data_IF_373339850302
#
_entry.id   IF_373339850302
#
_cell.length_a   1.000
_cell.length_b   1.000
_cell.length_c   1.000
_cell.angle_alpha   90.00
_cell.angle_beta   90.00
_cell.angle_gamma   90.00
#
_symmetry.space_group_name_H-M   'P 1'
#
loop_
_entity.id
_entity.type
_entity.pdbx_description
1 polymer ?
#
# COMPACT_ATOMS: atom_id res chain seq x y z
N UNK A 1 32.68 -28.50 8.36
CA UNK A 1 31.49 -28.88 8.16
C UNK A 1 30.28 -28.10 8.16
N UNK A 2 29.97 -27.50 7.03
CA UNK A 2 28.46 -26.47 6.67
C UNK A 2 27.40 -27.35 7.56
N UNK A 3 26.69 -26.79 8.43
CA UNK A 3 25.25 -27.50 8.88
C UNK A 3 24.85 -27.68 7.47
N UNK A 4 23.58 -29.26 7.37
CA UNK A 4 22.99 -29.53 6.23
C UNK A 4 21.94 -27.77 5.95
N UNK A 5 21.88 -27.10 4.64
CA UNK A 5 21.78 -26.31 4.62
C UNK A 5 19.89 -26.25 4.87
N UNK A 6 19.65 -25.41 6.03
CA UNK A 6 18.36 -25.35 6.34
C UNK A 6 17.83 -25.16 4.51
N UNK A 7 16.41 -25.67 4.02
CA UNK A 7 15.78 -24.95 2.95
C UNK A 7 15.60 -24.03 3.32
N UNK A 8 15.53 -22.51 2.67
CA UNK A 8 15.09 -21.05 2.87
C UNK A 8 13.64 -21.38 3.18
N UNK A 9 13.04 -20.42 3.74
CA UNK A 9 11.52 -20.01 4.23
C UNK A 9 10.83 -19.68 2.35
N UNK A 10 9.60 -20.38 2.06
CA UNK A 10 9.05 -20.14 0.75
C UNK A 10 8.00 -19.15 1.64
N UNK A 11 8.34 -17.93 0.51
CA UNK A 11 6.79 -16.93 0.87
C UNK A 11 6.25 -16.28 -0.54
N UNK A 12 5.12 -16.73 -0.74
CA UNK A 12 4.22 -16.29 -1.64
C UNK A 12 3.61 -14.61 -1.59
N UNK A 13 4.22 -14.02 -2.57
CA UNK A 13 4.55 -12.76 -2.37
C UNK A 13 3.03 -11.78 -3.16
N UNK A 14 2.22 -11.34 -2.96
CA UNK A 14 1.53 -10.87 -3.70
C UNK A 14 1.66 -9.00 -3.52
N UNK A 15 1.68 -8.29 -4.93
CA UNK A 15 1.92 -7.28 -5.10
C UNK A 15 1.20 -7.00 -6.58
N UNK A 16 0.45 -5.78 -6.96
CA UNK A 16 0.53 -4.66 -7.64
C UNK A 16 1.80 -5.23 -9.10
N UNK A 17 1.84 -5.30 -10.30
CA UNK A 17 3.24 -5.84 -10.80
C UNK A 17 4.08 -4.74 -11.06
N UNK A 18 5.44 -5.14 -11.34
CA UNK A 18 6.32 -4.23 -12.51
C UNK A 18 6.18 -3.72 -13.54
N UNK A 19 5.36 -4.21 -14.35
CA UNK A 19 4.78 -4.16 -15.21
C UNK A 19 4.34 -3.60 -15.88
N UNK A 20 3.26 -2.80 -15.31
CA UNK A 20 1.97 -2.18 -15.86
C UNK A 20 2.68 -0.90 -15.37
N UNK A 21 2.30 -0.14 -16.92
CA UNK A 21 2.89 1.11 -16.84
C UNK A 21 1.79 2.14 -16.34
N UNK A 22 0.51 1.69 -15.58
CA UNK A 22 -0.57 2.50 -15.49
C UNK A 22 -0.98 2.60 -13.22
N UNK A 23 0.49 1.61 -13.44
CA UNK A 23 0.85 1.48 -11.86
C UNK A 23 2.14 2.43 -11.42
N UNK A 24 2.48 3.30 -12.39
CA UNK A 24 4.07 3.79 -11.77
C UNK A 24 3.75 4.92 -10.52
N UNK A 25 2.76 5.07 -9.84
CA UNK A 25 2.66 5.64 -8.50
C UNK A 25 2.43 4.76 -7.20
N UNK A 26 2.15 3.77 -7.63
CA UNK A 26 1.78 2.35 -6.65
C UNK A 26 2.50 1.86 -5.63
N UNK A 27 2.47 2.28 -4.22
CA UNK A 27 3.26 2.18 -3.46
C UNK A 27 3.81 0.64 -3.24
N UNK A 28 3.09 -0.51 -3.14
CA UNK A 28 2.98 -1.52 -3.15
C UNK A 28 3.92 -1.66 -3.80
N UNK A 29 4.29 -1.30 -5.20
CA UNK A 29 4.51 -1.78 -6.51
C UNK A 29 6.34 -1.48 -5.93
N UNK A 30 6.53 -0.32 -5.80
CA UNK A 30 7.94 0.41 -5.26
C UNK A 30 8.43 -0.38 -4.04
N UNK A 31 7.61 -0.65 -2.90
CA UNK A 31 8.50 -1.34 -1.52
C UNK A 31 8.76 -2.66 -2.30
N UNK A 32 8.00 -3.45 -3.26
CA UNK A 32 8.42 -4.72 -4.01
C UNK A 32 9.82 -4.57 -4.79
N UNK A 33 9.87 -3.90 -5.03
CA UNK A 33 11.19 -3.19 -5.81
C UNK A 33 12.32 -3.40 -4.96
N UNK A 34 12.21 -2.62 -4.03
CA UNK A 34 13.30 -2.72 -3.23
C UNK A 34 13.84 -3.48 -1.82
N UNK A 35 12.47 -4.47 -1.73
CA UNK A 35 12.68 -5.22 -0.51
C UNK A 35 12.60 -7.47 -1.54
N UNK A 36 12.77 -7.30 -2.43
CA UNK A 36 12.58 -8.29 -3.32
C UNK A 36 14.43 -8.86 -3.37
N UNK A 37 15.01 -7.76 -3.70
CA UNK A 37 16.38 -8.03 -3.47
C UNK A 37 16.86 -8.12 -2.53
N UNK A 38 16.64 -7.54 -1.11
CA UNK A 38 17.55 -7.76 0.36
C UNK A 38 16.96 -8.83 0.81
N UNK A 39 15.95 -9.30 0.12
CA UNK A 39 15.04 -10.72 1.10
C UNK A 39 15.31 -12.14 0.36
N UNK A 40 15.67 -12.00 -1.16
CA UNK A 40 15.91 -12.74 -1.36
C UNK A 40 17.45 -13.30 -0.92
N UNK A 41 18.19 -13.27 -0.50
CA UNK A 41 18.94 -13.88 -0.20
C UNK A 41 19.24 -14.98 1.13
N UNK A 42 17.95 -14.64 2.21
CA UNK A 42 17.11 -15.37 2.68
C UNK A 42 16.20 -16.21 2.68
N UNK A 43 15.02 -15.90 1.82
CA UNK A 43 13.59 -16.42 1.74
C UNK A 43 14.04 -16.80 0.09
N UNK A 44 13.05 -18.13 -0.08
CA UNK A 44 12.59 -18.64 -1.43
C UNK A 44 11.32 -17.67 -1.94
N UNK A 45 11.30 -16.79 -3.02
CA UNK A 45 10.47 -15.34 -2.99
C UNK A 45 9.40 -15.66 -4.66
N UNK A 46 8.32 -16.60 -4.68
CA UNK A 46 7.50 -16.34 -5.30
C UNK A 46 6.56 -15.73 -5.53
N UNK A 47 6.76 -14.13 -6.33
CA UNK A 47 5.76 -13.13 -6.55
C UNK A 47 4.68 -13.35 -7.32
N UNK A 48 3.46 -13.47 -7.51
CA UNK A 48 2.33 -13.63 -7.61
C UNK A 48 1.42 -12.41 -7.84
N UNK A 49 0.83 -12.24 -9.02
CA UNK A 49 0.57 -10.76 -9.48
C UNK A 49 -0.72 -11.25 -10.64
N UNK A 50 -1.61 -10.27 -10.82
CA UNK A 50 -3.04 -10.34 -11.79
C UNK A 50 -2.37 -9.78 -13.18
N UNK A 51 -1.38 -10.78 -13.64
CA UNK A 51 -1.14 -10.72 -15.13
C UNK A 51 -0.81 -11.70 -15.53
N UNK A 52 -0.70 -12.21 -16.84
CA UNK A 52 -0.17 -13.40 -17.78
C UNK A 52 1.25 -13.13 -18.35
N UNK A 53 1.78 -11.77 -18.24
CA UNK A 53 3.47 -11.78 -18.95
C UNK A 53 3.77 -12.41 -18.52
N UNK A 54 5.29 -12.92 -19.39
CA UNK A 54 6.09 -13.68 -18.99
C UNK A 54 7.69 -12.62 -18.89
N UNK A 55 7.53 -11.82 -19.79
CA UNK A 55 8.72 -10.78 -19.91
C UNK A 55 8.94 -9.83 -18.54
N UNK A 56 9.77 -10.14 -17.54
CA UNK A 56 10.03 -9.08 -16.19
C UNK A 56 10.92 -9.43 -15.68
N UNK A 57 11.48 -8.67 -15.04
CA UNK A 57 13.07 -8.79 -14.75
C UNK A 57 12.85 -9.80 -13.39
N UNK A 58 11.83 -9.35 -12.68
CA UNK A 58 11.22 -11.01 -11.75
C UNK A 58 10.33 -11.65 -12.13
N UNK A 59 10.41 -12.54 -12.54
CA UNK A 59 9.51 -13.94 -12.53
C UNK A 59 8.64 -13.96 -11.27
N UNK A 60 6.90 -13.77 -12.16
CA UNK A 60 5.64 -13.90 -11.46
C UNK A 60 4.97 -14.79 -12.32
N UNK A 61 4.56 -15.42 -11.05
CA UNK A 61 2.96 -16.13 -11.47
C UNK A 61 1.87 -15.34 -11.55
N UNK A 62 0.73 -15.63 -12.30
CA UNK A 62 -0.37 -15.21 -11.90
C UNK A 62 -1.30 -15.58 -10.79
N UNK A 63 -1.69 -15.13 -10.18
CA UNK A 63 -2.46 -15.44 -8.72
C UNK A 63 -3.22 -16.37 -7.94
N UNK A 64 -3.84 -16.75 -9.31
CA UNK A 64 -4.97 -17.69 -9.31
C UNK A 64 -3.71 -19.55 -9.37
N UNK A 65 -2.96 -19.09 -9.59
CA UNK A 65 -1.75 -20.40 -9.83
C UNK A 65 -1.06 -20.62 -8.04
N UNK A 66 -1.24 -19.79 -7.61
CA UNK A 66 -0.56 -20.08 -6.38
C UNK A 66 -1.08 -21.05 -5.14
N UNK A 67 -2.50 -21.51 -5.39
CA UNK A 67 -3.06 -22.28 -4.96
C UNK A 67 -2.78 -23.74 -5.48
N UNK A 68 -2.60 -23.82 -6.37
CA UNK A 68 -1.88 -25.23 -7.32
C UNK A 68 -0.41 -25.11 -6.69
N UNK A 69 0.69 -24.22 -7.07
CA UNK A 69 1.80 -24.26 -6.04
C UNK A 69 1.76 -24.21 -5.06
N UNK A 70 1.37 -23.93 -4.04
CA UNK A 70 1.32 -24.46 -2.50
C UNK A 70 1.05 -25.87 -2.51
N UNK A 71 -0.34 -26.35 -3.35
CA UNK A 71 0.09 -27.81 -3.33
C UNK A 71 1.02 -28.79 -3.81
N UNK A 72 1.76 -28.29 -4.71
CA UNK A 72 3.23 -28.86 -5.24
C UNK A 72 4.42 -28.34 -4.25
N UNK A 73 4.28 -27.58 -3.60
CA UNK A 73 5.64 -26.90 -3.10
C UNK A 73 4.58 -26.40 -1.78
N UNK A 74 4.39 -26.45 -0.72
CA UNK A 74 3.85 -25.39 0.03
C UNK A 74 4.33 -24.09 0.51
N UNK A 75 4.09 -23.23 1.16
CA UNK A 75 4.67 -21.71 0.88
C UNK A 75 4.42 -21.82 2.98
N UNK A 76 5.74 -21.26 3.23
CA UNK A 76 5.64 -20.94 4.76
C UNK A 76 5.17 -19.80 5.42
N UNK A 77 4.53 -19.05 4.11
CA UNK A 77 3.75 -17.16 4.24
C UNK A 77 3.30 -17.21 3.17
N UNK A 78 2.04 -16.60 2.97
CA UNK A 78 1.09 -15.82 2.35
C UNK A 78 1.28 -14.29 2.46
N UNK A 79 1.97 -13.29 1.86
CA UNK A 79 2.27 -11.94 2.10
C UNK A 79 1.34 -11.32 1.15
N UNK A 80 0.52 -10.46 1.43
CA UNK A 80 0.08 -9.62 0.91
C UNK A 80 0.28 -7.79 0.96
N UNK A 81 -0.04 -7.43 -0.03
CA UNK A 81 0.32 -5.94 0.15
C UNK A 81 -1.29 -5.22 -0.11
N UNK A 82 -1.55 -4.31 0.50
CA UNK A 82 -2.82 -3.90 0.27
C UNK A 82 -2.50 -2.38 -0.13
N UNK A 83 -2.96 -1.69 -1.16
CA UNK A 83 -3.69 -0.84 -1.69
C UNK A 83 -5.08 0.29 -2.24
N UNK A 84 -5.09 1.38 -2.14
CA UNK A 84 -7.01 0.98 -2.24
C UNK A 84 -6.72 1.80 -3.75
N UNK A 85 -6.02 0.62 -4.92
CA UNK A 85 -6.58 0.27 -6.06
C UNK A 85 -6.99 -0.81 -6.93
N UNK A 86 -7.76 -0.17 -8.10
CA UNK A 86 -8.03 -1.56 -8.54
C UNK A 86 -6.84 -2.44 -9.23
N UNK A 87 -5.87 -2.06 -9.61
CA UNK A 87 -4.43 -3.32 -9.54
C UNK A 87 -4.21 -4.16 -7.99
N UNK A 88 -4.46 -3.28 -6.97
CA UNK A 88 -4.78 -4.19 -5.53
C UNK A 88 -5.79 -5.67 -5.55
N UNK A 89 -7.03 -5.14 -6.51
CA UNK A 89 -8.30 -5.84 -6.00
C UNK A 89 -7.85 -7.48 -5.68
N UNK A 90 -6.84 -8.21 -6.90
CA UNK A 90 -6.61 -9.42 -6.68
C UNK A 90 -6.05 -9.81 -5.43
N UNK A 91 -5.27 -9.19 -4.73
CA UNK A 91 -4.54 -9.42 -3.43
C UNK A 91 -5.78 -9.65 -2.46
N UNK A 92 -6.95 -8.70 -2.65
CA UNK A 92 -8.02 -8.48 -1.65
C UNK A 92 -8.90 -9.61 -1.92
N UNK A 93 -9.28 -10.45 -3.14
CA UNK A 93 -10.12 -11.66 -3.18
C UNK A 93 -8.93 -12.82 -2.96
N UNK A 94 -8.00 -12.77 -3.26
CA UNK A 94 -6.99 -13.79 -2.77
C UNK A 94 -6.95 -14.25 -1.60
N UNK A 95 -7.06 -12.64 -0.20
CA UNK A 95 -6.29 -13.05 1.42
C UNK A 95 -7.57 -13.35 1.33
N UNK A 96 -8.91 -13.29 0.97
CA UNK A 96 -10.14 -14.59 2.05
C UNK A 96 -10.13 -16.19 1.14
N UNK A 97 -9.20 -16.55 0.12
CA UNK A 97 -8.87 -17.92 0.33
C UNK A 97 -7.86 -18.18 1.36
N UNK A 98 -7.10 -17.59 1.36
CA UNK A 98 -5.40 -17.93 1.97
C UNK A 98 -5.27 -16.63 3.04
N UNK A 99 -5.33 -16.81 4.27
CA UNK A 99 -5.14 -15.98 5.37
C UNK A 99 -3.36 -15.76 5.33
N UNK A 100 -2.83 -14.80 5.47
CA UNK A 100 -1.44 -14.25 5.80
C UNK A 100 -1.03 -13.06 6.58
N UNK A 101 0.09 -12.32 6.23
CA UNK A 101 0.43 -11.47 6.84
C UNK A 101 0.17 -10.47 6.04
N UNK A 102 -0.06 -9.36 5.56
CA UNK A 102 -1.20 -8.37 5.17
C UNK A 102 -0.11 -6.98 5.30
N UNK A 103 -0.03 -6.24 4.59
CA UNK A 103 0.58 -4.73 4.54
C UNK A 103 -0.39 -4.29 4.17
N UNK A 104 -0.53 -3.33 5.11
CA UNK A 104 -1.82 -2.17 4.84
C UNK A 104 -0.93 -0.90 4.51
N UNK A 105 -0.98 -0.93 2.67
CA UNK A 105 -0.69 0.99 2.11
C UNK A 105 -1.55 2.08 2.66
N UNK A 106 -3.11 1.10 2.36
CA UNK A 106 -3.90 1.89 2.80
C UNK A 106 -4.97 0.83 3.49
N UNK A 107 -5.52 1.75 4.81
CA UNK A 107 -6.71 1.09 5.49
C UNK A 107 -7.55 1.66 5.16
N UNK A 108 -8.22 2.67 4.89
CA UNK A 108 -9.10 3.46 4.49
C UNK A 108 -9.57 3.31 3.24
N UNK A 109 -9.78 2.59 2.45
CA UNK A 109 -10.69 2.46 0.76
C UNK A 109 -11.66 3.08 0.93
N UNK A 110 -11.54 4.02 -0.78
CA UNK A 110 -12.35 5.13 -1.21
C UNK A 110 -13.26 3.96 -2.19
N UNK A 111 -12.91 2.77 -2.55
CA UNK A 111 -13.49 1.97 -2.78
C UNK A 111 -14.04 0.70 -2.17
N UNK A 112 -15.24 0.07 -2.67
CA UNK A 112 -15.98 -1.63 -1.62
C UNK A 112 -15.19 -2.52 -2.38
N UNK A 113 -14.27 -2.03 -3.42
CA UNK A 113 -13.73 -3.54 -4.61
C UNK A 113 -14.77 -4.40 -5.04
N UNK A 114 -14.04 -5.19 -5.93
CA UNK A 114 -14.77 -6.00 -7.00
C UNK A 114 -16.06 -6.96 -6.35
N UNK A 115 -17.13 -7.34 -6.73
CA UNK A 115 -18.60 -7.43 -6.55
C UNK A 115 -18.14 -8.63 -5.37
N UNK A 116 -17.27 -9.81 -5.71
CA UNK A 116 -17.11 -10.75 -4.81
C UNK A 116 -17.04 -10.64 -3.15
N UNK A 117 -16.14 -9.04 -3.21
CA UNK A 117 -16.19 -8.75 -1.65
C UNK A 117 -17.68 -7.52 -1.17
N UNK A 118 -18.23 -6.83 -2.50
CA UNK A 118 -19.34 -6.09 -1.82
C UNK A 118 -20.22 -6.99 -1.45
N UNK A 119 -20.38 -8.46 -1.19
CA UNK A 119 -21.29 -9.05 -1.64
C UNK A 119 -21.54 -10.21 -0.63
N UNK A 120 -19.97 -10.10 0.73
CA UNK A 120 -19.78 -11.04 0.94
C UNK A 120 -19.87 -11.28 2.52
N UNK A 121 -20.70 -12.06 3.18
CA UNK A 121 -21.30 -12.46 4.59
C UNK A 121 -19.31 -12.43 5.73
N UNK A 122 -18.57 -11.56 5.03
CA UNK A 122 -17.39 -11.97 5.32
C UNK A 122 -17.05 -11.59 7.09
N UNK A 123 -17.53 -11.35 7.64
CA UNK A 123 -17.95 -10.98 9.10
C UNK A 123 -18.89 -12.17 9.76
N UNK A 124 -19.76 -12.53 9.16
CA UNK A 124 -20.07 -14.34 9.62
C UNK A 124 -19.28 -15.05 9.48
N UNK A 125 -18.83 -15.32 8.29
CA UNK A 125 -17.53 -15.86 7.52
C UNK A 125 -16.08 -15.95 8.62
N UNK A 126 -15.58 -15.21 9.03
CA UNK A 126 -14.70 -14.71 10.06
C UNK A 126 -15.23 -15.26 11.73
N UNK A 127 -16.08 -14.84 11.88
CA UNK A 127 -16.90 -15.40 13.58
C UNK A 127 -16.79 -16.85 13.22
N UNK A 128 -17.31 -17.61 12.24
CA UNK A 128 -17.33 -19.18 11.96
C UNK A 128 -16.27 -19.62 12.09
N UNK A 129 -15.40 -19.20 11.43
CA UNK A 129 -13.80 -19.08 11.37
C UNK A 129 -13.40 -19.65 12.49
N UNK A 130 -13.46 -18.48 13.37
CA UNK A 130 -13.24 -18.41 14.78
C UNK A 130 -13.40 -19.08 16.04
N UNK A 131 -14.67 -20.07 15.18
CA UNK A 131 -15.24 -21.12 16.14
C UNK A 131 -16.57 -20.50 17.08
N UNK A 132 -16.94 -19.10 16.92
CA UNK A 132 -17.88 -18.43 17.46
C UNK A 132 -19.38 -18.73 16.66
N UNK A 133 -19.32 -19.68 15.43
CA UNK A 133 -20.96 -19.77 14.81
C UNK A 133 -21.40 -21.14 14.29
N UNK A 134 -22.33 -21.78 14.69
CA UNK A 134 -22.74 -23.45 14.37
C UNK A 134 -23.33 -23.69 13.00
N UNK A 135 -23.84 -22.57 12.20
CA UNK A 135 -23.99 -22.29 10.96
C UNK A 135 -22.74 -21.66 10.11
N UNK A 136 -23.05 -21.61 8.34
CA UNK A 136 -22.41 -20.74 7.51
C UNK A 136 -23.67 -19.63 7.10
N UNK A 137 -23.36 -18.64 7.29
CA UNK A 137 -24.11 -17.22 6.42
C UNK A 137 -25.05 -17.96 5.47
N UNK A 138 -26.00 -17.09 5.78
CA UNK A 138 -27.29 -17.34 4.33
C UNK A 138 -26.61 -16.73 2.91
N UNK A 139 -26.66 -17.43 1.86
CA UNK A 139 -26.19 -17.04 0.74
C UNK A 139 -27.51 -16.07 0.19
N UNK A 140 -27.68 -15.08 -0.79
CA UNK A 140 -28.73 -14.25 -1.54
C UNK A 140 -28.56 -13.39 0.03
N UNK A 141 -28.15 -12.86 0.59
CA UNK A 141 -28.45 -11.46 1.78
C UNK A 141 -27.59 -10.37 1.37
N UNK A 142 -28.05 -9.58 0.99
CA UNK A 142 -27.08 -7.80 0.87
C UNK A 142 -26.39 -8.24 2.06
N UNK A 143 -24.94 -7.48 2.00
CA UNK A 143 -24.53 -7.30 3.19
C UNK A 143 -23.74 -5.82 3.11
N UNK A 144 -24.31 -5.13 3.93
CA UNK A 144 -23.73 -3.35 3.83
C UNK A 144 -22.77 -3.57 4.28
N UNK A 145 -21.52 -3.02 3.63
CA UNK A 145 -20.00 -2.33 3.90
C UNK A 145 -20.37 -1.34 5.79
N UNK A 146 -19.69 -1.61 6.73
CA UNK A 146 -19.61 -0.98 7.83
C UNK A 146 -18.58 -0.39 7.88
N UNK A 147 -18.58 0.85 7.34
CA UNK A 147 -17.68 2.17 7.14
C UNK A 147 -16.30 2.22 6.04
N UNK A 148 -15.50 2.84 5.63
CA UNK A 148 -14.65 3.02 4.99
C UNK A 148 -13.22 1.86 5.03
N UNK A 149 -13.60 1.36 6.40
CA UNK A 149 -11.82 0.27 6.88
C UNK A 149 -11.91 -0.63 5.99
N UNK A 150 -10.60 -1.33 5.84
CA UNK A 150 -10.40 -2.95 4.98
C UNK A 150 -10.84 -4.02 6.34
N UNK A 151 -11.36 -3.77 7.19
CA UNK A 151 -11.69 -4.86 8.09
C UNK A 151 -11.97 -5.98 7.63
N UNK A 152 -12.58 -6.47 6.58
CA UNK A 152 -12.30 -7.71 6.19
C UNK A 152 -10.83 -8.55 6.07
N UNK A 153 -9.82 -7.57 5.39
CA UNK A 153 -8.38 -7.71 5.56
C UNK A 153 -8.07 -7.79 6.19
N UNK A 154 -8.21 -6.62 7.57
CA UNK A 154 -7.91 -6.99 8.80
C UNK A 154 -8.05 -8.15 9.35
N UNK A 155 -9.34 -8.92 9.32
CA UNK A 155 -9.80 -9.97 9.86
C UNK A 155 -9.29 -11.18 9.17
N UNK A 156 -8.49 -11.35 8.27
CA UNK A 156 -8.43 -12.70 7.85
C UNK A 156 -6.56 -12.38 7.60
N UNK A 157 -6.22 -11.14 8.24
CA UNK A 157 -5.15 -10.87 8.43
C UNK A 157 -3.86 -12.25 9.21
N UNK A 158 -3.07 -12.89 9.75
CA UNK A 158 -2.59 -13.07 10.82
C UNK A 158 -1.42 -12.21 11.05
N UNK A 159 -1.08 -11.31 10.91
CA UNK A 159 -0.48 -10.58 11.22
C UNK A 159 -0.40 -8.65 10.14
N UNK A 160 -0.63 -7.92 10.97
CA UNK A 160 -1.05 -6.74 9.85
C UNK A 160 0.25 -5.83 10.33
N UNK A 161 0.56 -5.34 8.79
CA UNK A 161 1.59 -4.12 8.93
C UNK A 161 0.98 -3.20 8.07
N UNK A 162 1.15 -1.94 8.81
CA UNK A 162 1.04 -0.50 8.55
C UNK A 162 2.01 0.44 7.54
N UNK A 163 1.36 0.80 6.83
CA UNK A 163 2.63 1.68 5.87
C UNK A 163 2.58 3.06 6.44
N UNK A 164 1.63 3.43 7.06
CA UNK A 164 1.56 4.54 8.03
C UNK A 164 1.01 4.63 9.45
N UNK A 165 1.73 5.44 10.65
CA UNK A 165 1.12 5.46 11.90
C UNK A 165 -0.06 5.80 11.97
N UNK A 166 -0.86 6.68 10.96
CA UNK A 166 -2.85 6.83 11.18
C UNK A 166 -3.38 5.35 11.00
N UNK A 167 -3.02 4.80 10.21
CA UNK A 167 -3.61 3.82 9.70
C UNK A 167 -3.56 2.56 10.77
N UNK A 168 -2.27 2.43 11.30
CA UNK A 168 -2.49 1.36 12.51
C UNK A 168 -3.10 1.86 13.44
N UNK A 169 -2.94 3.03 14.37
CA UNK A 169 -3.84 3.43 15.31
C UNK A 169 -5.21 3.80 15.18
N UNK A 170 -5.87 3.58 13.63
CA UNK A 170 -7.42 3.50 13.56
C UNK A 170 -7.69 2.14 13.28
N UNK A 171 -6.65 1.09 13.10
CA UNK A 171 -6.69 -0.47 13.41
C UNK A 171 -6.89 -0.63 14.77
N UNK A 172 -5.85 -0.02 15.90
CA UNK A 172 -6.22 -0.11 16.82
C UNK A 172 -6.80 0.57 17.83
N UNK A 173 -7.95 1.58 17.14
CA UNK A 173 -9.16 1.66 18.04
C UNK A 173 -10.13 0.91 17.34
N UNK A 174 -10.73 0.13 15.57
CA UNK A 174 -11.53 -0.89 15.97
C UNK A 174 -11.11 -2.19 16.62
N UNK A 175 -10.20 -1.98 16.92
CA UNK A 175 -9.61 -3.61 17.36
C UNK A 175 -10.56 -3.86 19.54
N UNK A 176 -10.48 -2.49 19.35
CA UNK A 176 -11.32 -1.86 21.08
C UNK A 176 -12.98 -2.59 21.17
N UNK A 177 -13.55 -2.55 19.18
CA UNK A 177 -14.70 -2.90 18.96
C UNK A 177 -14.86 -4.54 19.20
N UNK A 178 -14.14 -4.94 19.14
CA UNK A 178 -13.80 -6.39 19.18
C UNK A 178 -13.92 -7.45 17.60
N UNK A 179 -13.79 -6.14 16.59
CA UNK A 179 -13.97 -6.86 15.15
C UNK A 179 -12.60 -7.32 14.44
N UNK A 180 -11.37 -6.73 14.68
CA UNK A 180 -10.07 -7.51 14.09
C UNK A 180 -9.93 -8.59 15.56
N UNK A 181 -8.99 -9.38 15.11
CA UNK A 181 -8.32 -10.14 16.14
C UNK A 181 -7.46 -10.01 17.20
N UNK A 182 -7.43 -10.36 18.48
CA UNK A 182 -6.02 -9.86 19.24
C UNK A 182 -4.42 -10.29 18.20
N UNK A 183 -4.67 -10.40 17.49
CA UNK A 183 -3.32 -10.18 16.65
C UNK A 183 -2.32 -9.48 16.73
N UNK A 184 -0.63 -10.19 16.29
CA UNK A 184 0.35 -8.86 16.25
C UNK A 184 -0.39 -8.03 14.91
N UNK A 185 0.18 -6.57 15.61
CA UNK A 185 0.18 -5.90 14.47
C UNK A 185 1.21 -4.83 14.39
N UNK A 186 1.56 -3.91 13.77
CA UNK A 186 2.83 -3.06 13.66
C UNK A 186 2.34 -2.38 12.48
N UNK A 187 3.32 -1.18 13.11
CA UNK A 187 4.00 -0.06 11.92
C UNK A 187 4.88 -0.68 11.28
N UNK A 188 4.67 -0.79 10.29
CA UNK A 188 6.44 -0.81 9.06
C UNK A 188 6.02 -0.09 7.74
N UNK A 189 7.09 0.75 7.71
CA UNK A 189 7.12 2.08 7.19
C UNK A 189 7.79 1.57 5.65
N UNK A 190 7.16 2.55 4.71
CA UNK A 190 7.59 2.25 3.47
C UNK A 190 9.08 2.08 3.47
N UNK A 191 9.75 1.69 2.46
CA UNK A 191 11.12 1.30 2.81
C UNK A 191 11.99 2.60 1.51
N UNK A 192 12.73 3.20 1.95
CA UNK A 192 13.84 4.08 1.08
C UNK A 192 15.47 3.88 1.14
N UNK A 193 15.99 3.78 -0.50
CA UNK A 193 17.11 3.72 -0.64
C UNK A 193 17.90 4.82 0.25
N UNK A 194 19.15 4.81 0.55
CA UNK A 194 20.01 6.06 1.02
C UNK A 194 19.97 7.02 0.18
N UNK A 195 19.45 8.17 0.09
CA UNK A 195 19.99 9.72 -0.76
C UNK A 195 21.40 10.51 0.00
N UNK A 196 21.88 10.47 -1.13
CA UNK A 196 23.28 11.28 -0.60
C UNK A 196 23.32 12.29 -2.02
N UNK A 197 22.92 13.37 -1.27
CA UNK A 197 23.25 14.55 -2.89
C UNK A 197 24.03 15.41 -2.50
N UNK A 198 24.57 15.71 -3.73
CA UNK A 198 25.79 16.58 -4.08
C UNK A 198 25.77 18.22 -3.26
N UNK A 199 26.20 18.58 -2.31
CA UNK A 199 25.70 19.53 -2.17
C UNK A 199 26.36 20.42 -3.20
N UNK A 200 24.56 21.35 -3.52
CA UNK A 200 24.12 22.55 -4.44
C UNK A 200 24.54 23.64 -3.53
N UNK A 201 25.44 24.99 -4.20
CA UNK A 201 25.47 26.22 -3.35
C UNK A 201 24.37 26.42 -3.67
N UNK A 202 23.77 27.41 -2.79
CA UNK A 202 22.00 28.00 -2.72
C UNK A 202 22.12 29.39 -4.28
N UNK A 203 21.57 28.79 -4.70
CA UNK A 203 20.72 29.53 -5.52
C UNK A 203 20.42 30.89 -5.13
N UNK A 204 20.64 32.12 -5.95
CA UNK A 204 19.75 32.97 -5.72
C UNK A 204 18.45 32.84 -5.55
N UNK A 205 17.71 31.61 -6.60
CA UNK A 205 16.62 31.76 -6.61
C UNK A 205 16.31 30.11 -5.48
N UNK A 206 15.23 30.12 -4.53
CA UNK A 206 14.36 29.13 -4.21
C UNK A 206 13.69 28.66 -4.86
N UNK A 207 13.56 26.93 -5.22
CA UNK A 207 13.21 26.45 -5.95
C UNK A 207 12.78 25.21 -4.72
N UNK A 208 11.00 25.34 -5.27
CA UNK A 208 10.07 24.59 -4.38
C UNK A 208 9.63 23.31 -5.65
N UNK A 209 9.48 21.92 -5.08
CA UNK A 209 9.18 20.48 -5.47
C UNK A 209 8.17 20.33 -4.81
N UNK A 210 7.15 19.64 -5.65
CA UNK A 210 5.99 19.05 -5.13
C UNK A 210 5.65 18.06 -6.70
N UNK A 211 5.53 16.98 -6.21
CA UNK A 211 5.17 16.07 -6.97
C UNK A 211 3.53 15.29 -6.24
N UNK A 212 2.29 15.48 -7.23
CA UNK A 212 0.80 15.23 -7.23
C UNK A 212 0.35 15.41 -8.57
N UNK A 213 -1.23 14.75 -8.00
CA UNK A 213 -1.87 15.69 -9.54
C UNK A 213 -2.33 16.76 -8.91
N UNK A 214 -3.22 17.31 -10.20
CA UNK A 214 -3.54 18.68 -9.58
C UNK A 214 -5.48 18.48 -9.06
N UNK A 215 -5.28 17.76 -8.43
CA UNK A 215 -6.68 17.57 -7.54
C UNK A 215 -6.85 18.24 -6.13
N UNK A 216 -8.01 18.09 -5.80
CA UNK A 216 -8.35 19.15 -4.95
C UNK A 216 -7.78 18.81 -3.02
N UNK A 217 -8.10 16.86 -3.47
CA UNK A 217 -7.07 16.60 -1.80
C UNK A 217 -5.53 16.82 -2.05
N UNK A 218 -4.98 17.00 -3.26
CA UNK A 218 -3.63 17.33 -3.04
C UNK A 218 -3.46 18.72 -2.93
N UNK A 219 -4.05 20.01 -2.52
CA UNK A 219 -4.44 21.53 -2.02
C UNK A 219 -3.65 22.24 -2.94
N UNK A 220 -3.17 22.14 -4.26
CA UNK A 220 -2.07 22.59 -4.88
C UNK A 220 -2.56 23.93 -5.27
N UNK A 221 -3.94 24.09 -5.31
CA UNK A 221 -4.79 25.88 -5.68
C UNK A 221 -4.21 26.16 -4.53
N UNK A 222 -3.66 25.83 -3.07
CA UNK A 222 -2.89 26.75 -2.28
C UNK A 222 -2.13 27.35 -2.32
N UNK A 223 -0.74 26.18 -2.66
CA UNK A 223 0.61 26.61 -2.90
C UNK A 223 0.53 27.62 -4.07
N UNK A 224 -0.19 27.56 -5.31
CA UNK A 224 -0.60 28.47 -6.17
C UNK A 224 -0.91 30.14 -5.98
N UNK A 225 -1.66 29.95 -4.82
CA UNK A 225 -2.44 30.90 -3.74
C UNK A 225 -1.02 31.48 -3.31
N UNK A 226 0.00 30.98 -2.88
CA UNK A 226 0.22 31.60 -1.81
C UNK A 226 1.58 31.92 -2.78
N UNK A 227 2.01 31.22 -4.05
CA UNK A 227 3.03 31.96 -4.68
C UNK A 227 2.79 32.84 -5.36
N UNK A 228 1.54 33.11 -5.79
CA UNK A 228 1.16 34.19 -6.49
C UNK A 228 1.07 35.49 -5.08
N UNK A 229 0.90 35.38 -4.06
CA UNK A 229 1.40 36.50 -3.21
C UNK A 229 2.54 37.08 -2.45
N UNK A 230 3.38 35.82 -2.90
CA UNK A 230 5.01 36.16 -2.37
C UNK A 230 5.35 37.16 -3.99
N UNK A 231 5.99 38.43 -3.97
CA UNK A 231 6.57 39.49 -4.80
C UNK A 231 7.26 39.26 -5.31
N UNK A 232 8.14 38.28 -5.32
CA UNK A 232 9.34 37.82 -5.42
C UNK A 232 9.74 36.68 -7.07
N UNK A 233 10.48 37.31 -8.05
CA UNK A 233 11.03 36.57 -9.09
C UNK A 233 11.54 35.12 -8.54
N UNK A 234 11.99 35.15 -7.58
CA UNK A 234 13.17 34.10 -6.80
C UNK A 234 12.53 33.03 -6.68
N UNK A 235 11.27 32.80 -6.82
CA UNK A 235 10.38 31.69 -6.41
C UNK A 235 10.15 31.22 -7.18
N UNK A 236 10.61 29.85 -7.66
CA UNK A 236 9.81 28.46 -8.78
C UNK A 236 9.79 27.45 -8.49
N UNK A 237 8.39 26.78 -8.63
CA UNK A 237 8.26 25.45 -8.18
C UNK A 237 8.27 24.51 -9.53
N UNK A 238 8.76 23.44 -9.20
CA UNK A 238 9.09 22.02 -9.47
C UNK A 238 7.91 21.06 -9.77
N UNK A 239 6.86 21.10 -10.53
CA UNK A 239 5.67 19.95 -10.17
C UNK A 239 5.68 18.82 -11.26
N UNK A 240 6.10 17.76 -10.56
CA UNK A 240 5.63 16.37 -11.06
C UNK A 240 4.07 16.13 -11.18
N UNK A 241 3.61 16.00 -12.56
CA UNK A 241 2.26 15.47 -12.74
C UNK A 241 2.37 13.71 -13.65
N UNK A 242 1.24 12.95 -13.40
CA UNK A 242 1.22 12.29 -14.70
C UNK A 242 0.96 13.12 -15.56
N UNK A 243 1.19 12.03 -17.01
CA UNK A 243 1.28 12.52 -18.42
C UNK A 243 -0.36 13.41 -18.30
N UNK A 244 -1.43 12.15 -18.10
CA UNK A 244 -3.00 12.92 -17.96
C UNK A 244 -3.34 13.94 -17.44
N UNK A 245 -2.81 14.25 -16.36
CA UNK A 245 -2.77 15.72 -15.77
C UNK A 245 -2.17 17.08 -16.42
N UNK A 246 -1.54 16.83 -17.38
CA UNK A 246 -0.99 18.00 -17.90
C UNK A 246 -1.50 19.42 -18.20
N UNK A 247 -2.39 18.96 -18.81
CA UNK A 247 -3.60 20.11 -19.39
C UNK A 247 -4.61 20.60 -18.18
N UNK A 248 -4.40 19.96 -17.40
CA UNK A 248 -5.43 19.88 -15.64
C UNK A 248 -4.28 21.34 -15.48
N UNK A 249 -3.03 20.81 -14.79
CA UNK A 249 -2.17 21.54 -14.41
C UNK A 249 -1.79 23.06 -14.67
N UNK A 250 -1.56 22.91 -16.18
CA UNK A 250 -1.68 24.02 -16.71
C UNK A 250 -3.10 24.95 -17.10
N UNK A 251 -4.32 24.50 -16.76
CA UNK A 251 -5.02 24.94 -16.38
C UNK A 251 -5.14 25.57 -15.17
N UNK A 252 -4.81 24.96 -14.23
CA UNK A 252 -4.82 25.42 -12.77
C UNK A 252 -3.91 26.93 -12.29
N UNK A 253 -2.58 26.76 -12.90
CA UNK A 253 -1.85 27.81 -13.08
C UNK A 253 -2.33 29.26 -13.34
N UNK A 254 -2.93 28.92 -14.97
CA UNK A 254 -3.95 30.23 -15.55
C UNK A 254 -4.80 31.02 -14.29
N UNK A 255 -5.74 29.63 -14.30
CA UNK A 255 -6.54 29.90 -13.20
C UNK A 255 -6.47 31.08 -11.78
N UNK A 256 -5.24 30.14 -11.29
CA UNK A 256 -4.74 31.27 -9.76
C UNK A 256 -3.99 32.67 -10.67
N UNK A 257 -3.77 32.79 -11.81
CA UNK A 257 -3.11 34.07 -12.25
C UNK A 257 -1.74 33.85 -11.60
N UNK A 258 -0.85 32.76 -11.65
CA UNK A 258 0.89 32.26 -11.64
C UNK A 258 1.50 32.55 -12.86
N UNK A 259 2.44 33.56 -12.83
CA UNK A 259 3.09 33.52 -14.10
C UNK A 259 3.61 31.95 -14.77
N UNK A 260 3.28 31.71 -15.44
CA UNK A 260 4.01 30.42 -16.19
C UNK A 260 5.78 30.19 -15.78
N UNK A 261 6.58 31.33 -16.11
CA UNK A 261 7.69 30.90 -15.40
C UNK A 261 8.28 30.86 -14.68
N UNK A 262 7.32 30.92 -13.25
CA UNK A 262 7.61 30.94 -11.70
C UNK A 262 6.79 29.35 -11.66
N UNK A 263 6.22 28.43 -12.73
CA UNK A 263 5.87 26.90 -12.46
C UNK A 263 6.65 26.30 -13.58
N UNK A 264 7.67 25.21 -13.57
CA UNK A 264 8.02 24.49 -14.05
C UNK A 264 7.17 22.87 -13.86
N UNK A 265 6.01 22.68 -15.00
CA UNK A 265 5.67 21.43 -14.92
C UNK A 265 5.74 20.45 -15.63
N UNK A 266 6.51 18.97 -14.74
CA UNK A 266 6.81 18.06 -15.85
C UNK A 266 5.59 16.97 -15.65
N UNK A 267 6.12 16.12 -16.81
CA UNK A 267 5.45 14.67 -16.72
C UNK A 267 6.28 13.60 -15.90
N UNK A 268 5.81 12.61 -16.15
CA UNK A 268 6.59 11.31 -15.34
C UNK A 268 6.89 11.55 -13.95
N UNK A 269 5.42 11.48 -12.95
CA UNK A 269 6.01 11.23 -11.93
C UNK A 269 6.28 10.09 -11.53
N UNK A 270 7.14 9.80 -10.70
CA UNK A 270 7.36 8.55 -10.43
C UNK A 270 8.79 8.65 -9.18
N UNK A 271 8.67 7.85 -7.80
CA UNK A 271 9.57 7.79 -7.09
C UNK A 271 11.03 8.16 -7.62
N UNK A 272 11.47 7.60 -8.53
CA UNK A 272 12.48 7.68 -9.52
C UNK A 272 12.90 9.41 -10.12
N UNK A 273 12.30 9.68 -10.73
CA UNK A 273 11.64 10.68 -11.37
C UNK A 273 11.87 11.82 -10.01
N UNK A 274 11.53 11.72 -8.79
CA UNK A 274 11.22 12.73 -7.84
C UNK A 274 12.47 12.77 -7.10
N UNK A 275 13.35 11.11 -7.11
CA UNK A 275 14.29 11.38 -6.31
C UNK A 275 15.83 11.99 -7.15
N UNK A 276 15.26 12.14 -8.57
CA UNK A 276 16.38 12.51 -9.24
C UNK A 276 16.40 14.22 -9.58
N UNK A 277 15.58 14.68 -9.11
CA UNK A 277 14.94 16.01 -8.76
C UNK A 277 15.10 16.47 -7.50
N UNK A 278 15.39 15.79 -6.60
CA UNK A 278 15.83 16.27 -4.93
C UNK A 278 16.93 17.39 -4.81
N UNK A 279 17.66 16.57 -5.79
CA UNK A 279 19.10 17.35 -6.11
C UNK A 279 18.77 19.33 -5.88
N UNK A 280 18.34 19.46 -7.27
CA UNK A 280 17.65 20.62 -7.47
C UNK A 280 16.81 21.64 -6.83
N UNK A 281 16.10 21.10 -5.30
CA UNK A 281 14.68 21.57 -4.92
C UNK A 281 15.46 21.57 -3.64
N UNK A 282 15.16 23.16 -2.99
CA UNK A 282 15.45 23.53 -1.70
C UNK A 282 14.50 22.83 -0.61
N UNK A 283 12.99 22.68 -1.24
CA UNK A 283 12.04 22.70 0.24
C UNK A 283 11.09 21.93 -0.77
N UNK A 284 10.50 20.67 -0.10
CA UNK A 284 9.90 19.99 -0.46
C UNK A 284 8.01 20.18 -0.07
N UNK A 285 7.15 20.10 -0.82
CA UNK A 285 5.85 20.34 -0.29
C UNK A 285 4.86 19.27 -0.81
N UNK A 286 4.05 18.98 0.19
CA UNK A 286 3.52 17.82 0.68
C UNK A 286 2.12 17.47 0.81
N UNK A 287 0.96 18.75 0.69
CA UNK A 287 -0.08 19.39 0.97
C UNK A 287 -1.30 18.49 0.67
N UNK A 288 -1.06 17.01 1.25
CA UNK A 288 -2.40 16.19 0.77
C UNK A 288 -3.37 16.24 1.87
N UNK A 289 -4.80 16.08 1.81
CA UNK A 289 -5.84 16.75 2.62
C UNK A 289 -6.65 15.93 2.18
N UNK A 290 -6.48 14.07 2.67
CA UNK A 290 -7.68 13.27 2.47
C UNK A 290 -7.92 11.75 3.42
N UNK A 291 -8.72 11.59 4.06
CA UNK A 291 -8.79 10.62 4.85
C UNK A 291 -8.11 9.10 3.94
N UNK A 292 -8.34 9.05 2.53
CA UNK A 292 -8.13 8.18 1.42
C UNK A 292 -6.79 8.31 1.42
N UNK A 293 -5.76 7.18 0.80
CA UNK A 293 -4.49 7.46 0.21
C UNK A 293 -3.40 8.19 0.92
N UNK A 294 -2.52 8.36 0.86
CA UNK A 294 -1.16 8.55 1.52
C UNK A 294 0.37 9.34 0.47
N UNK A 295 1.04 10.07 0.83
CA UNK A 295 1.90 10.43 0.33
C UNK A 295 3.18 9.80 -0.07
N UNK A 296 3.58 8.75 0.31
CA UNK A 296 3.92 7.79 0.20
C UNK A 296 4.59 7.56 -1.18
N UNK A 297 5.87 7.43 -1.33
CA UNK A 297 6.92 7.31 -1.09
C UNK A 297 7.64 8.39 -0.95
N UNK A 298 6.80 9.81 -1.67
CA UNK A 298 7.01 10.80 -1.54
C UNK A 298 8.07 11.62 -0.66
N UNK A 299 7.22 11.63 0.14
CA UNK A 299 7.64 12.42 1.69
C UNK A 299 8.86 11.12 2.26
N UNK A 300 8.75 10.25 2.46
CA UNK A 300 9.79 10.13 2.70
C UNK A 300 11.01 10.23 2.18
N UNK A 301 11.21 10.11 0.73
CA UNK A 301 12.24 10.34 0.10
C UNK A 301 12.66 12.08 0.22
N UNK A 302 11.72 12.82 0.49
CA UNK A 302 12.23 14.14 0.41
C UNK A 302 13.08 14.36 1.69
N UNK A 303 12.89 13.62 2.91
CA UNK A 303 13.47 13.41 4.29
C UNK A 303 14.39 12.36 4.69
N UNK A 304 14.53 11.50 3.46
CA UNK A 304 15.79 10.64 3.35
C UNK A 304 17.14 12.07 2.62
N UNK A 305 16.36 12.91 1.60
CA UNK A 305 17.58 13.31 1.25
C UNK A 305 17.71 14.90 2.02
N UNK A 306 17.43 14.54 3.15
CA UNK A 306 17.54 15.66 4.07
C UNK A 306 16.55 17.34 3.90
N UNK A 307 15.70 17.04 2.86
CA UNK A 307 15.07 18.59 2.31
C UNK A 307 14.05 19.23 3.61
N UNK A 308 14.05 20.16 3.44
CA UNK A 308 12.71 20.75 4.76
C UNK A 308 11.04 20.17 3.44
N UNK A 309 10.28 19.88 4.61
CA UNK A 309 9.38 19.47 4.25
C UNK A 309 8.43 20.57 4.34
N UNK A 310 7.46 20.91 3.69
CA UNK A 310 6.12 21.98 3.94
C UNK A 310 5.06 20.50 4.05
N UNK A 311 4.17 20.50 4.93
CA UNK A 311 2.86 19.80 4.63
C UNK A 311 1.82 20.15 5.57
N UNK A 312 0.73 19.19 4.81
CA UNK A 312 -0.52 19.74 6.08
C UNK A 312 -0.13 19.03 7.03
N UNK A 313 -1.23 19.81 8.05
CA UNK A 313 -1.51 19.21 9.49
C UNK A 313 -2.81 18.19 9.45
N UNK A 314 -2.52 17.06 8.62
CA UNK A 314 -3.98 16.27 8.29
C UNK A 314 -3.33 14.61 8.44
N UNK A 315 -4.41 14.13 8.33
CA UNK A 315 -4.35 12.60 8.19
C UNK A 315 -3.16 11.71 8.74
N UNK A 316 -1.93 10.84 7.63
CA UNK A 316 -0.50 10.36 8.21
C UNK A 316 0.31 11.80 8.70
N UNK A 317 0.61 12.65 7.73
CA UNK A 317 1.86 13.29 7.81
C UNK A 317 1.23 14.45 9.27
N UNK A 318 0.08 14.29 10.22
CA UNK A 318 -0.36 14.95 10.86
C UNK A 318 0.70 14.16 12.32
N UNK A 319 1.07 12.76 12.08
CA UNK A 319 1.93 12.31 13.37
C UNK A 319 3.33 12.49 13.33
N UNK A 320 3.65 13.68 11.64
CA UNK A 320 5.14 13.81 11.91
C UNK A 320 5.71 14.83 13.05
N UNK A 321 6.94 14.90 13.76
CA UNK A 321 6.91 15.62 14.87
C UNK A 321 7.66 17.03 14.16
N UNK A 322 6.77 18.24 14.80
CA UNK A 322 7.03 19.99 14.39
C UNK A 322 8.66 19.99 14.13
N UNK A 323 9.58 19.41 14.61
CA UNK A 323 11.21 19.37 14.49
C UNK A 323 11.38 19.00 12.97
N UNK A 324 10.55 17.81 12.41
CA UNK A 324 10.73 16.95 11.22
C UNK A 324 9.99 17.78 9.75
N UNK A 325 8.81 18.36 10.29
CA UNK A 325 8.30 18.73 9.11
C UNK A 325 7.20 20.21 9.46
N UNK A 326 7.93 21.02 8.59
CA UNK A 326 6.21 22.75 8.60
C UNK A 326 5.25 22.31 8.69
N UNK A 327 4.78 21.69 9.71
CA UNK A 327 2.81 21.63 9.38
C UNK A 327 2.15 22.73 8.97
N UNK A 328 0.99 22.79 8.28
CA UNK A 328 0.48 24.00 7.87
C UNK A 328 -1.34 23.56 8.06
N UNK A 329 -1.87 24.16 9.02
CA UNK A 329 -3.38 23.90 9.72
C UNK A 329 -4.27 23.74 7.91
N UNK A 330 -4.86 22.81 7.73
CA UNK A 330 -5.34 23.23 6.21
C UNK A 330 -6.63 24.23 6.48
N UNK A 331 -6.99 24.68 5.65
CA UNK A 331 -8.27 25.99 5.87
C UNK A 331 -8.48 27.32 4.76
N UNK A 332 -8.83 28.66 5.18
CA UNK A 332 -8.82 29.24 4.49
C UNK A 332 -7.48 30.07 4.71
N UNK A 333 -6.97 30.23 5.81
CA UNK A 333 -5.58 30.63 5.99
C UNK A 333 -4.46 29.87 5.63
N UNK A 334 -4.88 28.80 5.06
CA UNK A 334 -3.54 27.78 4.97
C UNK A 334 -2.64 28.38 3.56
N UNK A 335 -3.22 29.33 2.51
CA UNK A 335 -2.50 29.72 1.71
C UNK A 335 -1.52 31.00 2.11
N UNK A 336 -2.00 31.88 3.37
CA UNK A 336 -0.97 32.99 3.67
C UNK A 336 -0.47 32.37 4.77
N UNK A 337 -0.33 30.83 5.52
CA UNK A 337 0.81 30.26 6.32
C UNK A 337 1.66 29.61 5.12
N UNK A 338 1.46 28.94 4.05
CA UNK A 338 2.54 28.39 3.45
C UNK A 338 3.26 29.72 2.54
N UNK A 339 2.68 30.79 2.54
CA UNK A 339 3.41 32.08 1.72
C UNK A 339 4.62 32.73 2.72
N UNK A 340 3.62 32.87 4.27
CA UNK A 340 4.52 33.27 5.42
C UNK A 340 5.78 32.50 5.64
N UNK A 341 5.57 30.90 5.16
CA UNK A 341 6.73 29.83 5.53
C UNK A 341 7.87 30.17 4.49
N UNK A 342 7.42 30.35 2.92
CA UNK A 342 8.25 30.32 1.96
C UNK A 342 8.92 31.46 1.93
N UNK A 343 8.65 33.05 2.62
CA UNK A 343 9.57 33.89 2.73
C UNK A 343 10.21 33.42 3.41
N UNK A 344 10.21 32.57 5.02
CA UNK A 344 11.50 32.52 5.71
C UNK A 344 12.78 31.93 5.09
N UNK A 345 12.30 31.03 4.23
CA UNK A 345 13.37 30.28 3.57
C UNK A 345 13.74 31.43 2.70
N UNK A 346 13.29 32.11 1.69
CA UNK A 346 14.16 33.03 0.65
C UNK A 346 15.41 33.96 1.64
N UNK A 347 16.65 33.14 1.09
CA UNK A 347 17.88 33.75 1.96
C UNK A 347 18.06 33.53 2.93
N UNK A 348 17.64 32.31 3.51
CA UNK A 348 17.99 31.64 4.44
C UNK A 348 19.17 30.20 4.57
N UNK A 349 20.29 30.16 4.84
CA UNK A 349 20.64 28.91 4.80
C UNK A 349 19.93 27.75 5.41
N UNK A 350 19.61 26.71 4.43
CA UNK A 350 19.09 25.71 4.80
C UNK A 350 20.18 24.91 5.36
N UNK A 351 19.99 23.90 6.44
CA UNK A 351 20.77 22.77 6.50
C UNK A 351 20.83 21.83 5.83
N UNK A 352 22.22 21.43 5.58
CA UNK A 352 22.85 20.58 4.50
C UNK A 352 22.46 18.87 4.86
N UNK A 353 23.08 18.76 6.13
CA UNK A 353 23.55 18.02 6.74
C UNK A 353 22.74 17.19 8.39
N UNK A 354 22.55 16.45 8.50
CA UNK A 354 21.85 15.66 9.58
C UNK A 354 20.69 16.69 10.12
N UNK A 355 19.93 17.16 9.12
CA UNK A 355 18.41 18.03 9.27
C UNK A 355 17.72 16.45 10.42
N UNK A 356 16.62 17.12 11.16
CA UNK A 356 15.82 16.23 12.02
C UNK A 356 15.10 14.95 11.33
N UNK A 357 14.48 15.68 10.25
CA UNK A 357 13.51 14.73 9.37
C UNK A 357 14.41 13.52 8.67
N UNK A 358 15.68 14.20 8.41
CA UNK A 358 17.03 12.70 7.60
C UNK A 358 17.40 11.97 8.82
N UNK A 359 17.64 12.22 9.90
CA UNK A 359 17.84 11.23 11.08
C UNK A 359 16.66 10.51 11.59
N UNK A 360 15.05 11.15 11.35
CA UNK A 360 14.18 10.19 11.39
C UNK A 360 14.50 9.19 10.10
N UNK A 361 14.07 9.81 9.43
CA UNK A 361 14.08 8.97 7.78
C UNK A 361 15.46 7.94 7.70
N UNK A 362 16.73 8.39 8.74
CA UNK A 362 17.64 7.18 8.36
C UNK A 362 17.21 6.05 9.27
N UNK A 363 16.87 6.13 10.76
CA UNK A 363 16.03 5.44 11.88
C UNK A 363 14.66 4.79 11.33
N UNK A 364 14.30 5.15 10.72
CA UNK A 364 12.91 4.71 10.10
C UNK A 364 12.71 4.14 9.08
N UNK A 365 13.01 4.73 7.78
CA UNK A 365 13.07 4.52 6.54
C UNK A 365 13.77 3.90 5.57
N UNK A 366 15.28 3.25 6.34
CA UNK A 366 15.62 2.94 5.66
C UNK A 366 15.45 1.47 5.11
N UNK A 367 15.98 0.89 3.74
CA UNK A 367 15.32 -0.21 3.04
C UNK A 367 16.00 -1.65 4.14
N UNK A 368 17.39 -1.55 4.29
CA UNK A 368 17.95 -2.42 5.21
C UNK A 368 17.43 -3.19 6.33
N UNK A 369 16.97 -1.88 7.15
CA UNK A 369 16.52 -1.97 8.40
C UNK A 369 14.52 -2.45 7.75
N UNK A 370 14.17 -1.46 7.19
CA UNK A 370 12.57 -1.98 6.76
C UNK A 370 12.84 -3.52 6.41
N UNK A 371 13.55 -3.94 5.78
CA UNK A 371 13.74 -5.57 5.27
C UNK A 371 14.24 -6.37 6.37
N UNK A 372 14.86 -6.16 7.37
CA UNK A 372 15.25 -6.62 8.79
C UNK A 372 14.12 -6.93 9.16
N UNK A 373 12.73 -6.01 9.70
CA UNK A 373 12.39 -6.00 10.37
C UNK A 373 11.18 -6.89 9.83
N UNK A 374 10.68 -6.87 8.54
CA UNK A 374 9.90 -7.87 7.55
C UNK A 374 10.55 -9.09 7.77
N UNK A 375 11.72 -9.75 7.21
CA UNK A 375 12.10 -10.63 7.39
C UNK A 375 12.09 -11.65 9.51
N UNK A 376 11.83 -10.60 9.78
CA UNK A 376 11.28 -11.00 11.27
C UNK A 376 10.12 -11.48 11.41
N UNK A 377 9.27 -10.84 10.72
CA UNK A 377 7.64 -10.98 10.40
C UNK A 377 7.81 -11.83 10.22
N UNK A 378 8.43 -12.46 9.48
CA UNK A 378 8.26 -13.79 8.41
C UNK A 378 8.61 -14.75 9.09
N UNK A 379 9.64 -14.84 9.59
CA UNK A 379 10.10 -15.77 10.42
C UNK A 379 9.59 -16.37 11.79
N UNK A 380 8.52 -15.00 12.61
CA UNK A 380 7.72 -15.25 13.45
C UNK A 380 6.48 -15.88 13.52
N UNK A 381 5.90 -15.80 12.02
CA UNK A 381 4.36 -15.92 11.64
C UNK A 381 4.86 -16.67 10.57
N UNK A 382 5.53 -17.55 10.22
CA UNK A 382 6.47 -19.02 10.00
C UNK A 382 5.52 -19.93 10.91
N UNK A 383 6.62 -19.49 11.90
CA UNK A 383 6.46 -20.28 13.40
C UNK A 383 4.81 -20.57 14.17
N UNK A 384 4.28 -19.50 14.15
CA UNK A 384 3.11 -19.27 13.99
C UNK A 384 2.30 -19.66 13.32
N UNK A 385 1.88 -19.19 11.87
CA UNK A 385 0.92 -20.32 11.03
C UNK A 385 0.95 -21.32 11.32
N UNK A 386 2.17 -21.90 11.67
CA UNK A 386 2.21 -23.27 12.00
C UNK A 386 0.92 -24.40 11.53
N UNK A 387 1.38 -25.43 11.08
CA UNK A 387 0.39 -26.44 9.97
C UNK A 387 -0.73 -26.70 10.81
N UNK A 388 -1.44 -26.32 11.79
CA UNK A 388 -2.55 -26.04 12.80
C UNK A 388 -3.50 -24.86 11.64
N UNK A 389 -3.05 -23.82 11.95
CA UNK A 389 -3.86 -22.65 11.37
C UNK A 389 -4.53 -23.39 9.85
N UNK A 390 -3.41 -23.11 9.08
CA UNK A 390 -3.47 -23.56 7.51
C UNK A 390 -4.27 -25.31 7.33
N UNK A 391 -3.95 -25.69 8.55
CA UNK A 391 -4.87 -26.85 8.76
C UNK A 391 -6.46 -26.75 8.84
N UNK A 392 -6.46 -26.17 10.10
CA UNK A 392 -7.70 -25.19 10.25
C UNK A 392 -8.37 -24.89 8.86
N UNK A 393 -7.80 -24.17 8.52
CA UNK A 393 -7.95 -22.81 7.58
C UNK A 393 -8.56 -24.29 6.33
N UNK A 394 -7.52 -25.33 5.66
CA UNK A 394 -8.12 -26.42 5.12
C UNK A 394 -9.50 -27.11 5.29
N UNK A 395 -9.84 -27.64 6.22
CA UNK A 395 -10.59 -27.68 7.06
C UNK A 395 -11.67 -27.16 6.89
N UNK A 396 -11.38 -25.76 7.47
CA UNK A 396 -12.37 -25.18 7.20
C UNK A 396 -13.45 -24.81 5.82
N UNK A 397 -12.25 -24.49 4.91
CA UNK A 397 -12.37 -24.53 3.35
C UNK A 397 -13.01 -25.61 2.71
N UNK A 398 -12.39 -26.57 3.10
CA UNK A 398 -13.34 -28.07 2.69
C UNK A 398 -14.80 -28.24 3.55
N UNK A 399 -15.16 -27.54 4.86
CA UNK A 399 -16.36 -27.51 5.16
C UNK A 399 -17.26 -26.74 4.30
N UNK A 400 -16.48 -25.73 4.16
CA UNK A 400 -17.38 -24.77 2.89
C UNK A 400 -17.55 -24.88 1.63
N UNK A 401 -16.65 -25.76 0.73
CA UNK A 401 -16.73 -26.39 -0.01
C UNK A 401 -18.25 -27.18 0.15
N UNK A 402 -18.21 -27.95 0.56
CA UNK A 402 -19.32 -29.02 1.42
C UNK A 402 -20.77 -28.86 1.05
N UNK A 403 -20.68 -28.05 2.10
CA UNK A 403 -21.68 -26.86 1.99
C UNK A 403 -22.03 -26.41 0.74
N UNK A 404 -21.85 -25.67 0.08
CA UNK A 404 -21.82 -24.68 -1.52
C UNK A 404 -22.04 -25.81 -2.36
N UNK A 405 -21.77 -27.35 -2.03
CA UNK A 405 -22.41 -28.13 -3.31
C UNK A 405 -23.98 -28.52 -2.80
N UNK A 406 -23.80 -28.77 -1.58
CA UNK A 406 -25.18 -28.66 -0.65
C UNK A 406 -26.08 -28.13 -1.12
N UNK A 407 -25.93 -27.03 -0.95
CA UNK A 407 -27.20 -26.12 -1.03
C UNK A 407 -26.97 -25.79 -2.99
N UNK A 408 -25.93 -25.68 -3.74
CA UNK A 408 -26.00 -25.64 -5.13
C UNK A 408 -27.10 -26.92 -5.66
N UNK A 409 -26.58 -28.17 -5.02
CA UNK A 409 -27.33 -29.36 -5.39
C UNK A 409 -28.87 -29.28 -4.71
N UNK A 410 -29.66 -28.64 -3.87
CA UNK A 410 -30.64 -28.21 -3.80
C UNK A 410 -31.31 -27.27 -4.80
N UNK A 411 -30.47 -26.42 -4.82
CA UNK A 411 -30.92 -25.09 -5.69
C UNK A 411 -31.31 -25.84 -7.27
N UNK A 412 -30.46 -26.80 -7.64
CA UNK A 412 -30.74 -26.65 -9.38
C UNK A 412 -31.18 -28.24 -9.04
N UNK A 413 -31.67 -29.16 -8.78
CA UNK A 413 -32.29 -30.36 -8.19
C UNK A 413 -31.32 -31.30 -9.85
N UNK A 414 -32.12 -31.73 -10.77
CA UNK A 414 -31.96 -32.61 -11.66
C UNK A 414 -30.69 -31.91 -12.67
N UNK A 415 -30.45 -30.51 -12.72
CA UNK A 415 -29.60 -29.83 -13.61
C UNK A 415 -28.41 -29.88 -12.36
N UNK A 416 -27.82 -30.08 -11.05
CA UNK A 416 -26.72 -29.95 -10.49
C UNK A 416 -25.81 -31.23 -10.79
N UNK A 417 -26.84 -32.75 -11.75
CA UNK A 417 -25.37 -33.70 -12.03
C UNK A 417 -24.94 -33.15 -13.07
N UNK A 418 -25.84 -32.95 -14.10
CA UNK A 418 -25.25 -32.30 -15.75
C UNK A 418 -24.67 -31.16 -15.55
N UNK A 419 -24.48 -29.82 -14.92
CA UNK A 419 -23.65 -28.87 -15.60
C UNK A 419 -23.03 -28.95 -13.63
N UNK A 420 -23.21 -28.97 -12.70
CA UNK A 420 -22.74 -28.21 -11.66
C UNK A 420 -21.65 -29.09 -10.79
N UNK A 421 -22.33 -30.45 -11.11
CA UNK A 421 -21.27 -31.18 -10.22
C UNK A 421 -20.31 -31.42 -11.04
N UNK A 422 -20.18 -31.97 -12.45
CA UNK A 422 -18.92 -32.20 -13.33
C UNK A 422 -17.63 -30.81 -12.96
N UNK A 423 -18.22 -29.50 -12.89
CA UNK A 423 -17.41 -28.56 -12.58
C UNK A 423 -16.75 -28.14 -11.18
N UNK A 424 -17.68 -28.35 -10.16
CA UNK A 424 -16.87 -28.72 -8.86
C UNK A 424 -16.15 -30.29 -8.42
N UNK A 425 -16.14 -30.95 -9.46
CA UNK A 425 -15.11 -31.89 -9.69
C UNK A 425 -14.13 -31.74 -10.38
N UNK A 426 -14.41 -30.79 -11.32
CA UNK A 426 -13.44 -30.28 -12.08
C UNK A 426 -11.87 -29.31 -11.27
N UNK A 427 -12.88 -28.35 -10.51
CA UNK A 427 -12.56 -27.35 -9.52
C UNK A 427 -11.67 -28.53 -8.12
N UNK A 428 -11.84 -29.30 -8.36
CA UNK A 428 -11.06 -30.48 -7.10
C UNK A 428 -12.00 -30.18 -5.60
N UNK A 429 -13.06 -29.38 -6.02
CA UNK A 429 -14.41 -29.01 -4.57
C UNK A 429 -14.93 -30.77 -4.10
N UNK A 430 -15.55 -31.53 -4.96
CA UNK A 430 -15.67 -32.78 -4.98
C UNK A 430 -14.80 -34.16 -4.93
N UNK A 431 -14.27 -34.99 -4.33
CA UNK A 431 -14.09 -36.16 -4.53
C UNK A 431 -14.67 -37.15 -5.62
N UNK A 432 -14.09 -37.45 -6.57
CA UNK A 432 -14.61 -38.39 -7.50
C UNK A 432 -15.42 -39.47 -6.89
N UNK A 433 -16.66 -39.64 -6.79
CA UNK A 433 -16.94 -40.83 -6.37
C UNK A 433 -17.03 -42.20 -6.77
N UNK A 434 -16.26 -42.35 -7.36
CA UNK A 434 -15.45 -43.64 -8.30
C UNK A 434 -13.88 -43.79 -8.40
N UNK A 435 -13.24 -43.30 -7.12
CA UNK A 435 -11.72 -43.33 -7.48
C UNK A 435 -10.53 -43.92 -6.47
N UNK A 436 -11.21 -44.90 -5.57
CA UNK A 436 -10.63 -45.80 -5.13
C UNK A 436 -10.12 -47.13 -5.50
N UNK A 437 -8.51 -46.93 -6.24
CA UNK A 437 -8.51 -48.22 -6.75
C UNK A 437 -7.50 -48.66 -5.57
#
# INVERSE_FOLDING_TARGET
MTPPNSSKRRIAWFSPTLRSSDDVGSVARYATELLLTKLSGSFEIELFENGFVEDGPVPSSHYLQAFHRHEQNPFDVFFYQLEDRPSSYFTRIHLGLIPGVVWFHDFLLSTDGPEPILNSSWNDTSLHFRGKRSSFPERGKEYTRVGPHARREAAFSLCALFSSIRDHHEYLELRQDGITNERESFYLPVPVEPISLKSCPLSNELVLGMVCPPHGEYRVHKVLQALRALPEDRIRLLWFVDASHLSQAHSLVREYGVRPERVDIRDGRSPEAWRAALGSIDVCIHTFFSSYGHLEPYISLSLMAGKPVLSSSFGATGFLPEEVAFLVDPGETEAHEIAALLKRFVGCELPKDNCPGQMLAQENFLVDMVAGELAQVFERTAGQISHRMLANWSEFLKRARAELARETSALFGEGWDTVCRPTFQEMGWLQNAGGSR
#
